data_IF_882446025476
#
_entry.id   IF_882446025476
#
_cell.length_a   1.000
_cell.length_b   1.000
_cell.length_c   1.000
_cell.angle_alpha   90.00
_cell.angle_beta   90.00
_cell.angle_gamma   90.00
#
_symmetry.space_group_name_H-M   'P 1'
#
loop_
_entity.id
_entity.type
_entity.pdbx_description
1 polymer ?
#
# COMPACT_ATOMS: atom_id res chain seq x y z
N UNK A 1 4.84 18.97 -1.31
CA UNK A 1 4.14 18.04 -0.25
C UNK A 1 5.47 16.97 0.09
N UNK A 2 5.41 16.74 1.35
CA UNK A 2 6.63 15.46 1.57
C UNK A 2 5.42 14.64 2.33
N UNK A 3 5.85 13.18 1.62
CA UNK A 3 5.03 12.18 2.10
C UNK A 3 6.37 11.19 2.38
N UNK A 4 6.12 10.33 3.36
CA UNK A 4 6.78 9.19 3.63
C UNK A 4 6.13 8.08 2.64
N UNK A 5 6.59 7.02 2.23
CA UNK A 5 5.55 5.95 1.50
C UNK A 5 6.66 4.82 2.00
N UNK A 6 6.05 3.64 3.09
CA UNK A 6 6.33 2.22 2.88
C UNK A 6 5.29 1.72 2.61
N UNK A 7 5.44 -0.21 2.84
CA UNK A 7 4.67 -0.99 2.28
C UNK A 7 5.33 -2.57 2.93
N UNK A 8 4.34 -3.27 2.79
CA UNK A 8 5.22 -4.85 2.65
C UNK A 8 5.52 -4.89 4.50
N UNK A 9 4.93 -4.45 5.44
CA UNK A 9 5.44 -4.59 6.61
C UNK A 9 5.21 -5.82 7.40
N UNK A 10 4.56 -6.89 6.95
CA UNK A 10 4.45 -8.06 7.20
C UNK A 10 4.75 -8.24 8.44
N UNK A 11 4.03 -7.86 9.42
CA UNK A 11 4.07 -8.09 11.06
C UNK A 11 3.42 -9.28 11.05
N UNK A 12 3.94 -9.77 12.64
CA UNK A 12 4.28 -11.23 12.75
C UNK A 12 4.72 -12.40 11.60
N UNK A 13 5.91 -12.00 10.67
CA UNK A 13 6.99 -12.48 9.66
C UNK A 13 7.56 -13.30 10.46
N UNK A 14 7.93 -14.75 10.22
CA UNK A 14 8.73 -15.18 10.78
C UNK A 14 9.98 -15.93 9.63
N UNK A 15 11.22 -15.60 9.73
CA UNK A 15 12.30 -16.29 8.56
C UNK A 15 12.87 -17.64 9.22
N UNK A 16 12.83 -18.45 8.58
CA UNK A 16 13.47 -20.08 9.21
C UNK A 16 12.74 -20.28 10.48
N UNK A 17 11.26 -20.35 10.59
CA UNK A 17 10.21 -19.81 12.18
C UNK A 17 11.49 -19.51 13.50
N UNK A 18 12.47 -18.35 12.91
CA UNK A 18 12.68 -17.43 13.63
C UNK A 18 11.53 -16.38 13.83
N UNK A 19 11.27 -15.65 14.83
CA UNK A 19 10.26 -14.35 15.16
C UNK A 19 11.55 -13.47 15.17
N UNK A 20 10.78 -12.27 14.03
CA UNK A 20 11.33 -11.21 13.69
C UNK A 20 10.58 -10.35 14.76
N UNK A 21 10.12 -10.16 15.74
CA UNK A 21 9.23 -9.68 16.62
C UNK A 21 10.23 -8.42 16.50
N UNK A 22 11.22 -8.84 17.60
CA UNK A 22 12.03 -7.42 18.01
C UNK A 22 12.47 -6.68 17.06
N UNK A 23 12.93 -7.36 15.94
CA UNK A 23 13.58 -6.51 14.94
C UNK A 23 12.17 -6.16 14.06
N UNK A 24 10.88 -6.36 14.37
CA UNK A 24 9.70 -5.21 13.49
C UNK A 24 9.52 -4.15 14.27
N UNK A 25 9.78 -4.49 15.87
CA UNK A 25 9.59 -3.69 16.51
C UNK A 25 10.25 -2.63 16.75
N UNK A 26 11.54 -2.23 16.71
CA UNK A 26 12.26 -1.78 16.78
C UNK A 26 12.31 -1.15 14.91
N UNK A 27 12.12 -1.61 14.25
CA UNK A 27 12.49 -0.60 12.74
C UNK A 27 10.86 0.04 12.53
N UNK A 28 9.84 -0.16 12.95
CA UNK A 28 8.67 0.85 13.17
C UNK A 28 8.76 1.67 14.29
N UNK A 29 9.13 1.33 15.27
CA UNK A 29 10.03 2.51 16.00
C UNK A 29 10.83 3.76 15.29
N UNK A 30 11.82 3.08 14.71
CA UNK A 30 12.51 3.88 13.99
C UNK A 30 11.78 4.76 12.42
N UNK A 31 10.88 4.21 12.12
CA UNK A 31 9.93 4.66 11.17
C UNK A 31 9.35 6.07 11.89
N UNK A 32 8.76 5.67 12.72
CA UNK A 32 7.99 7.01 14.22
C UNK A 32 9.33 7.91 14.11
N UNK A 33 10.43 7.65 14.61
CA UNK A 33 11.32 8.69 14.96
C UNK A 33 11.82 9.57 14.05
N UNK A 34 11.70 8.50 12.98
CA UNK A 34 12.24 9.55 11.38
C UNK A 34 10.75 10.67 11.28
N UNK A 35 9.61 10.10 11.42
CA UNK A 35 8.77 10.68 11.13
C UNK A 35 8.17 12.46 12.01
N UNK A 36 9.14 11.40 13.48
CA UNK A 36 9.02 13.13 14.15
C UNK A 36 10.39 14.29 13.54
N UNK A 37 11.30 13.80 13.19
CA UNK A 37 12.63 14.33 12.60
C UNK A 37 12.18 14.93 11.23
N UNK A 38 11.74 14.12 10.65
CA UNK A 38 11.76 14.74 9.22
C UNK A 38 9.72 15.38 9.06
N UNK A 39 9.09 14.91 9.80
CA UNK A 39 7.64 15.73 9.62
C UNK A 39 7.16 15.78 7.95
N UNK A 40 6.60 14.36 7.81
CA UNK A 40 6.37 14.54 6.73
C UNK A 40 4.70 15.05 6.85
N UNK A 41 3.91 15.42 5.71
CA UNK A 41 3.01 15.84 5.46
C UNK A 41 1.67 14.88 5.56
N UNK A 42 2.16 13.44 5.16
CA UNK A 42 1.46 12.38 5.39
C UNK A 42 2.27 11.40 5.18
N UNK A 43 2.15 10.12 6.00
CA UNK A 43 2.90 8.87 6.04
C UNK A 43 1.42 7.76 5.33
N UNK A 44 2.05 7.05 4.25
CA UNK A 44 1.47 6.27 3.29
C UNK A 44 2.07 4.97 3.28
N UNK A 45 0.82 3.86 3.57
CA UNK A 45 1.36 2.88 3.67
C UNK A 45 0.23 1.89 3.03
N UNK A 46 1.78 1.11 1.74
CA UNK A 46 0.78 0.57 0.59
C UNK A 46 0.58 -0.55 0.56
N UNK A 47 -0.36 -1.30 1.35
CA UNK A 47 -0.61 -2.79 1.79
C UNK A 47 0.33 -3.35 2.34
N UNK A 48 -0.23 -5.04 2.74
CA UNK A 48 0.43 -5.84 3.66
C UNK A 48 1.18 -6.13 4.97
N UNK A 49 -0.36 -4.89 5.35
CA UNK A 49 0.27 -4.62 6.90
C UNK A 49 0.65 -5.61 7.75
N UNK A 50 0.05 -7.25 7.84
CA UNK A 50 0.19 -8.29 8.52
C UNK A 50 0.28 -9.51 7.10
N UNK A 51 1.92 -10.44 8.08
CA UNK A 51 2.00 -11.41 6.92
C UNK A 51 0.99 -12.85 7.13
N UNK A 52 -0.05 -12.31 7.49
CA UNK A 52 -1.18 -13.61 7.52
C UNK A 52 -2.36 -13.01 7.78
N UNK A 53 -3.30 -13.26 6.93
CA UNK A 53 -5.24 -13.13 7.00
C UNK A 53 -5.68 -13.21 8.09
N UNK A 54 -4.83 -13.96 9.10
CA UNK A 54 -5.31 -13.88 10.66
C UNK A 54 -3.93 -14.07 11.37
N UNK A 55 -3.69 -12.85 11.42
CA UNK A 55 -2.54 -12.56 12.93
C UNK A 55 -2.88 -12.95 14.00
N UNK A 56 -1.45 -13.33 14.64
CA UNK A 56 -1.12 -13.23 15.75
C UNK A 56 -1.84 -12.44 16.80
N UNK A 57 -2.29 -12.50 17.99
CA UNK A 57 -2.44 -11.44 19.02
C UNK A 57 -0.93 -10.40 19.43
N UNK A 58 0.30 -11.02 19.06
CA UNK A 58 0.73 -10.16 19.12
C UNK A 58 1.59 -9.72 17.94
N UNK A 59 0.96 -9.55 16.92
CA UNK A 59 1.04 -9.03 15.60
C UNK A 59 0.03 -8.29 15.92
N UNK A 60 -0.95 -8.28 16.19
CA UNK A 60 -1.99 -7.03 16.84
C UNK A 60 -1.17 -6.27 17.78
N UNK A 61 -0.50 -6.56 18.87
CA UNK A 61 0.32 -5.38 19.86
C UNK A 61 1.24 -4.77 19.05
N UNK A 62 1.85 -5.37 18.20
CA UNK A 62 2.96 -4.22 17.05
C UNK A 62 2.29 -3.45 16.71
N UNK A 63 1.05 -3.62 16.06
CA UNK A 63 0.84 -2.62 15.13
C UNK A 63 -0.34 -1.84 15.90
N UNK A 64 -0.55 -2.21 16.95
CA UNK A 64 -1.13 -0.87 17.88
C UNK A 64 -0.29 0.15 18.14
N UNK A 65 0.69 -0.70 18.67
CA UNK A 65 1.88 0.59 19.42
C UNK A 65 2.51 1.67 18.38
N UNK A 66 2.61 1.01 17.25
CA UNK A 66 3.38 1.67 16.15
C UNK A 66 1.86 2.57 15.55
N UNK A 67 0.63 2.39 15.68
CA UNK A 67 0.01 3.28 15.60
C UNK A 67 -0.54 4.22 16.75
N UNK A 68 -0.11 3.77 17.60
CA UNK A 68 -0.62 4.32 18.91
C UNK A 68 0.61 5.75 19.10
N UNK A 69 1.86 4.94 18.59
CA UNK A 69 3.36 6.37 18.66
C UNK A 69 3.16 6.99 17.51
N UNK A 70 2.45 6.66 16.30
CA UNK A 70 1.99 7.60 15.15
C UNK A 70 1.10 8.96 15.61
N UNK A 71 0.35 8.79 16.45
CA UNK A 71 -0.89 9.20 16.48
C UNK A 71 -0.74 10.51 17.99
N UNK A 72 0.56 9.88 18.59
CA UNK A 72 1.20 10.56 19.61
C UNK A 72 1.90 11.69 18.92
N UNK A 73 2.18 11.83 17.96
CA UNK A 73 3.00 13.14 17.41
C UNK A 73 3.10 14.33 17.20
N UNK A 74 3.16 15.33 17.36
CA UNK A 74 2.94 16.67 17.64
C UNK A 74 3.63 17.51 16.38
N UNK A 75 3.42 18.14 15.55
CA UNK A 75 1.97 17.94 14.98
C UNK A 75 1.76 16.62 14.54
N UNK A 76 0.43 16.20 14.37
CA UNK A 76 -0.12 14.96 14.56
C UNK A 76 -0.23 14.63 13.33
N UNK A 77 0.67 13.56 12.43
CA UNK A 77 0.50 13.17 11.00
C UNK A 77 -0.45 12.48 10.47
N UNK A 78 -1.20 12.51 9.89
CA UNK A 78 -1.96 11.82 8.53
C UNK A 78 -1.34 10.90 8.29
N UNK A 79 -2.28 9.73 8.24
CA UNK A 79 -1.83 8.12 8.03
C UNK A 79 -2.67 7.82 6.96
N UNK A 80 -2.70 7.42 5.56
CA UNK A 80 -2.97 6.83 4.34
C UNK A 80 -2.60 5.25 4.25
N UNK A 81 -3.98 4.54 4.57
CA UNK A 81 -2.91 2.85 4.22
C UNK A 81 -4.24 2.27 3.72
N UNK A 82 -3.86 1.09 3.17
CA UNK A 82 -4.80 0.39 2.38
C UNK A 82 -4.33 -1.50 2.79
N UNK A 83 -5.31 -2.09 2.35
CA UNK A 83 -5.02 -3.25 2.63
C UNK A 83 -4.15 -3.86 1.38
N UNK A 84 -3.71 -5.03 1.53
CA UNK A 84 -2.81 -5.47 0.51
C UNK A 84 -3.27 -7.17 0.49
N UNK A 85 -2.56 -8.04 -0.22
CA UNK A 85 -3.24 -9.46 -0.71
C UNK A 85 -3.09 -10.41 0.61
N UNK A 86 -1.73 -10.16 1.47
CA UNK A 86 -2.06 -10.75 3.07
C UNK A 86 -2.96 -10.39 3.77
N UNK A 87 -3.63 -8.97 3.55
CA UNK A 87 -4.17 -8.48 4.87
C UNK A 87 -5.54 -9.27 4.45
N UNK A 88 -6.29 -9.08 5.79
CA UNK A 88 -8.05 -9.55 6.08
C UNK A 88 -8.55 -8.22 6.04
N UNK A 89 -8.93 -7.87 4.73
CA UNK A 89 -10.45 -6.56 4.05
C UNK A 89 -11.23 -6.35 5.76
N UNK A 90 -11.50 -7.13 6.05
CA UNK A 90 -12.61 -7.56 7.25
C UNK A 90 -11.78 -7.30 8.75
N UNK A 91 -10.90 -7.92 8.61
CA UNK A 91 -9.85 -7.68 10.26
C UNK A 91 -9.29 -6.12 10.35
N UNK A 92 -8.51 -6.20 9.26
CA UNK A 92 -8.25 -4.55 8.99
C UNK A 92 -9.37 -3.39 9.07
N UNK A 93 -10.39 -3.98 8.40
CA UNK A 93 -11.21 -2.46 8.55
C UNK A 93 -11.50 -2.63 10.31
N UNK A 94 -11.63 -3.02 11.10
CA UNK A 94 -12.03 -2.98 12.96
C UNK A 94 -11.56 -2.10 13.12
N UNK A 95 -12.19 -1.22 13.54
CA UNK A 95 -11.92 0.11 14.07
C UNK A 95 -11.52 1.13 13.31
N UNK A 96 -11.91 1.13 12.56
CA UNK A 96 -10.96 2.03 11.02
C UNK A 96 -11.90 3.43 10.98
N UNK A 97 -12.97 3.48 11.59
CA UNK A 97 -13.79 4.89 11.85
C UNK A 97 -13.15 5.57 13.33
N UNK A 98 -12.62 4.59 14.48
CA UNK A 98 -12.18 5.13 15.78
C UNK A 98 -10.87 6.12 15.04
N UNK A 99 -9.68 5.05 14.30
CA UNK A 99 -8.28 4.98 13.81
C UNK A 99 -9.06 6.56 12.69
N UNK A 100 -9.76 6.75 12.21
CA UNK A 100 -9.90 7.83 11.06
C UNK A 100 -10.48 9.29 12.09
N UNK A 101 -10.42 9.35 13.47
CA UNK A 101 -10.75 10.30 14.21
C UNK A 101 -8.86 10.37 14.93
N UNK A 102 -8.42 9.78 14.09
CA UNK A 102 -6.67 10.04 14.84
C UNK A 102 -6.13 10.43 13.42
N UNK A 103 -6.46 10.59 12.34
CA UNK A 103 -6.22 11.07 11.04
C UNK A 103 -5.91 10.10 10.51
N UNK A 104 -6.20 8.70 10.95
CA UNK A 104 -5.55 7.55 10.40
C UNK A 104 -6.46 6.95 9.44
N UNK A 105 -6.39 6.96 8.14
CA UNK A 105 -7.74 6.36 6.89
C UNK A 105 -6.89 5.07 6.52
N UNK A 106 -8.14 4.41 7.00
CA UNK A 106 -7.83 2.86 6.32
C UNK A 106 -9.12 2.52 5.02
N UNK A 107 -8.39 1.78 4.24
CA UNK A 107 -8.97 1.57 2.38
C UNK A 107 -8.57 -0.10 2.50
N UNK A 108 -9.49 -0.69 3.17
CA UNK A 108 -9.45 -1.69 2.84
C UNK A 108 -10.28 -2.97 1.56
N UNK A 109 -11.26 -2.74 1.21
CA UNK A 109 -12.22 -2.86 -0.17
C UNK A 109 -12.11 -1.64 -1.57
N UNK A 110 -12.61 -1.87 -2.78
CA UNK A 110 -13.26 -1.30 -3.74
C UNK A 110 -14.59 -1.03 -3.38
N UNK A 111 -15.70 -0.07 -3.93
CA UNK A 111 -16.42 -0.33 -4.13
C UNK A 111 -16.97 -1.55 -4.64
N UNK A 112 -18.67 -1.42 -4.53
CA UNK A 112 -19.32 -2.36 -3.97
C UNK A 112 -20.66 -2.27 -5.35
N UNK A 113 -20.80 -1.34 -5.05
CA UNK A 113 -21.82 -0.72 -5.69
C UNK A 113 -22.03 0.47 -6.91
N UNK A 114 -22.73 1.33 -7.79
CA UNK A 114 -22.15 2.28 -8.25
C UNK A 114 -22.30 3.75 -7.77
N UNK A 115 -22.80 3.49 -6.96
CA UNK A 115 -22.50 4.87 -5.45
C UNK A 115 -21.51 4.92 -5.07
N UNK A 116 -20.71 4.23 -4.78
CA UNK A 116 -19.72 4.03 -3.73
C UNK A 116 -18.37 4.73 -4.96
N UNK A 117 -17.33 5.25 -4.34
CA UNK A 117 -16.34 5.64 -4.86
C UNK A 117 -14.61 5.06 -4.24
N UNK A 118 -13.62 5.05 -4.47
CA UNK A 118 -12.52 4.74 -3.92
C UNK A 118 -12.45 6.03 -2.77
N UNK A 119 -11.96 4.88 -1.92
CA UNK A 119 -11.16 6.08 -0.63
C UNK A 119 -10.78 7.65 -0.92
N UNK A 120 -10.86 8.45 -1.27
CA UNK A 120 -10.14 9.44 -1.53
C UNK A 120 -10.00 10.44 -0.05
N UNK A 121 -8.73 10.98 0.49
CA UNK A 121 -8.25 11.79 1.30
C UNK A 121 -7.61 12.71 0.70
N UNK A 122 -8.19 13.75 0.99
CA UNK A 122 -7.62 15.42 0.51
C UNK A 122 -6.66 15.74 2.11
N UNK A 123 -5.56 16.04 1.49
CA UNK A 123 -4.50 16.38 1.98
C UNK A 123 -4.02 18.10 1.48
N UNK A 124 -3.61 18.94 2.52
CA UNK A 124 -2.73 20.24 1.90
C UNK A 124 -1.83 20.32 2.34
N UNK A 125 -1.43 21.18 1.51
CA UNK A 125 0.32 21.86 2.00
C UNK A 125 0.36 23.22 1.05
N UNK A 126 1.71 23.90 1.58
CA UNK A 126 1.48 25.29 1.05
C UNK A 126 1.07 25.59 -0.31
N UNK A 127 1.35 24.55 -1.24
CA UNK A 127 0.81 24.78 -2.62
C UNK A 127 -0.74 24.29 -3.34
N UNK A 128 -1.40 24.06 -2.01
CA UNK A 128 -2.90 23.72 -2.21
C UNK A 128 -3.33 22.55 -1.48
N UNK A 129 -4.15 21.77 -2.33
CA UNK A 129 -4.86 20.91 -2.51
C UNK A 129 -3.98 19.21 -3.04
N UNK A 130 -3.81 18.25 -2.56
CA UNK A 130 -3.71 16.86 -3.21
C UNK A 130 -4.61 15.71 -2.67
N UNK A 131 -5.12 15.39 -3.77
CA UNK A 131 -6.57 13.95 -3.70
C UNK A 131 -5.12 13.01 -3.43
N UNK A 132 -5.49 12.15 -2.39
CA UNK A 132 -5.05 10.88 -2.60
C UNK A 132 -5.82 9.66 -2.12
N UNK A 133 -5.64 8.96 -3.48
CA UNK A 133 -6.42 7.75 -3.97
C UNK A 133 -6.49 6.60 -3.24
N UNK A 134 -6.92 5.91 -2.47
CA UNK A 134 -6.79 4.42 -1.95
C UNK A 134 -7.16 3.29 -2.64
N UNK A 135 -6.57 2.59 -3.48
CA UNK A 135 -6.89 1.44 -4.08
C UNK A 135 -6.48 0.21 -3.53
N UNK A 136 -7.12 -0.95 -2.41
CA UNK A 136 -7.01 -1.52 -1.95
C UNK A 136 -6.53 -3.16 -3.30
N UNK A 137 -5.67 -4.10 -2.54
CA UNK A 137 -5.59 -5.24 -3.45
C UNK A 137 -6.82 -5.54 -3.83
N UNK A 138 -6.88 -5.54 -5.53
CA UNK A 138 -8.46 -6.34 -5.97
C UNK A 138 -8.32 -7.32 -6.65
N UNK A 139 -9.13 -8.06 -6.71
CA UNK A 139 -9.27 -9.19 -8.04
C UNK A 139 -9.84 -9.53 -8.87
N UNK A 140 -9.48 -9.62 -10.25
CA UNK A 140 -10.71 -9.94 -11.35
C UNK A 140 -12.30 -9.87 -10.32
N UNK A 141 -12.39 -10.84 -9.85
CA UNK A 141 -13.87 -11.30 -9.48
C UNK A 141 -14.55 -10.41 -8.18
N UNK A 142 -13.80 -9.40 -7.62
CA UNK A 142 -14.30 -8.34 -7.19
C UNK A 142 -14.77 -7.16 -7.96
N UNK A 143 -14.47 -6.64 -9.06
CA UNK A 143 -14.16 -5.99 -9.92
C UNK A 143 -15.67 -6.39 -11.17
N UNK A 144 -15.91 -7.63 -11.32
CA UNK A 144 -16.70 -8.02 -11.70
C UNK A 144 -18.38 -8.09 -10.91
N UNK A 145 -18.13 -8.13 -9.61
CA UNK A 145 -19.36 -7.79 -8.92
C UNK A 145 -19.79 -6.12 -9.16
N UNK A 146 -18.61 -5.03 -8.88
CA UNK A 146 -19.01 -3.71 -9.44
C UNK A 146 -19.54 -3.41 -11.08
N UNK A 147 -19.07 -4.50 -11.38
CA UNK A 147 -19.50 -4.38 -13.56
C UNK A 147 -20.15 -5.57 -13.70
N UNK A 148 -20.89 -5.54 -13.58
CA UNK A 148 -21.89 -6.38 -13.82
C UNK A 148 -22.63 -6.60 -15.44
N UNK A 149 -22.35 -8.30 -15.89
CA UNK A 149 -22.20 -8.03 -17.48
C UNK A 149 -20.98 -7.85 -17.94
N UNK A 150 -20.21 -7.22 -17.43
CA UNK A 150 -18.89 -7.07 -18.33
C UNK A 150 -18.24 -7.97 -18.09
N UNK A 151 -16.93 -8.48 -19.65
CA UNK A 151 -15.86 -9.36 -18.89
C UNK A 151 -14.19 -8.54 -18.80
N UNK A 152 -14.20 -9.06 -17.50
CA UNK A 152 -13.10 -8.87 -16.73
C UNK A 152 -12.00 -9.95 -16.29
N UNK A 153 -11.04 -10.39 -17.20
CA UNK A 153 -10.51 -11.42 -17.99
C UNK A 153 -9.12 -11.42 -16.47
N UNK A 154 -8.31 -10.41 -16.20
CA UNK A 154 -7.05 -10.18 -15.76
C UNK A 154 -7.35 -8.90 -14.91
N UNK A 155 -6.35 -8.77 -13.95
CA UNK A 155 -5.70 -7.61 -12.80
C UNK A 155 -5.65 -6.33 -13.84
N UNK A 156 -5.03 -6.27 -14.94
CA UNK A 156 -5.22 -5.32 -15.66
C UNK A 156 -5.87 -4.77 -16.14
N UNK A 157 -7.55 -5.19 -16.42
CA UNK A 157 -8.36 -4.75 -17.07
C UNK A 157 -9.24 -4.32 -16.00
N UNK A 158 -9.26 -5.14 -14.74
CA UNK A 158 -10.13 -5.17 -13.38
C UNK A 158 -9.62 -3.60 -12.59
N UNK A 159 -8.10 -3.36 -12.50
CA UNK A 159 -7.62 -2.22 -11.80
C UNK A 159 -7.85 -1.04 -12.61
N UNK A 160 -7.89 -0.87 -14.44
CA UNK A 160 -8.43 0.25 -15.31
C UNK A 160 -9.66 0.06 -15.39
N UNK A 161 -11.11 -0.58 -15.26
CA UNK A 161 -12.05 -0.20 -15.27
C UNK A 161 -12.02 0.67 -13.57
N UNK A 162 -11.43 0.22 -12.95
CA UNK A 162 -11.66 0.76 -11.37
C UNK A 162 -11.05 1.98 -11.51
N UNK A 163 -10.05 2.05 -11.79
CA UNK A 163 -9.49 3.78 -12.02
C UNK A 163 -10.46 4.78 -12.79
N UNK A 164 -10.97 4.14 -14.19
CA UNK A 164 -11.29 4.78 -14.81
C UNK A 164 -12.96 5.66 -14.21
N UNK A 165 -13.52 4.88 -13.86
CA UNK A 165 -14.69 5.11 -13.53
C UNK A 165 -14.73 6.07 -11.87
N UNK A 166 -13.61 6.49 -11.78
CA UNK A 166 -13.51 7.78 -10.42
C UNK A 166 -13.10 9.22 -10.91
N UNK A 167 -13.43 9.19 -12.53
CA UNK A 167 -13.52 10.56 -13.00
C UNK A 167 -12.40 11.14 -12.43
N UNK A 168 -11.36 10.93 -12.18
CA UNK A 168 -9.95 11.77 -11.35
C UNK A 168 -9.95 13.07 -12.57
N UNK A 169 -9.76 14.15 -11.85
CA UNK A 169 -9.28 15.70 -12.44
C UNK A 169 -8.11 15.32 -12.14
N UNK A 170 -7.28 15.41 -13.25
CA UNK A 170 -5.50 15.34 -13.44
C UNK A 170 -5.32 16.54 -13.74
N UNK A 171 -6.19 17.40 -13.70
CA UNK A 171 -5.67 19.13 -13.59
C UNK A 171 -5.05 19.54 -12.35
N UNK A 172 -5.61 18.41 -11.15
CA UNK A 172 -4.74 19.09 -10.10
C UNK A 172 -4.07 18.12 -9.57
N UNK A 173 -3.45 18.15 -8.29
CA UNK A 173 -2.08 17.27 -7.72
C UNK A 173 -3.39 15.82 -7.00
N UNK A 174 -2.43 14.76 -7.85
CA UNK A 174 -3.21 13.20 -7.22
C UNK A 174 -2.04 12.56 -6.59
N UNK A 175 -2.08 11.67 -5.87
CA UNK A 175 -1.39 10.61 -5.57
C UNK A 175 -2.34 9.29 -5.38
N UNK A 176 -1.76 8.16 -6.14
CA UNK A 176 -2.40 6.97 -5.84
C UNK A 176 -1.69 5.89 -5.05
N UNK A 177 -1.94 5.41 -3.99
CA UNK A 177 -1.68 4.60 -3.04
C UNK A 177 -2.42 2.92 -3.64
N UNK A 178 -1.89 2.10 -4.12
CA UNK A 178 -2.16 0.94 -4.71
C UNK A 178 -1.21 -0.43 -4.48
N UNK A 179 -1.77 -1.14 -4.43
CA UNK A 179 -0.77 -2.89 -3.89
C UNK A 179 -1.37 -3.93 -4.97
N UNK A 180 -0.37 -3.95 -6.07
CA UNK A 180 -0.90 -4.85 -7.47
C UNK A 180 0.68 -5.07 -8.04
N UNK A 181 0.65 -6.04 -8.64
CA UNK A 181 1.99 -6.39 -9.08
C UNK A 181 1.77 -5.14 -10.46
N UNK A 182 2.65 -3.94 -10.80
CA UNK A 182 2.78 -3.19 -11.46
C UNK A 182 3.97 -3.21 -12.62
N UNK A 183 3.73 -3.32 -13.62
CA UNK A 183 5.40 -3.78 -14.41
C UNK A 183 5.15 -2.46 -15.65
N UNK A 184 6.56 -2.23 -15.96
CA UNK A 184 6.53 -0.89 -16.68
C UNK A 184 6.51 -1.59 -18.13
N UNK A 185 6.14 -0.93 -19.51
CA UNK A 185 6.15 -1.43 -21.09
C UNK A 185 7.12 -2.67 -21.52
N UNK A 186 8.43 -2.84 -20.51
CA UNK A 186 9.18 -3.65 -21.30
C UNK A 186 8.74 -4.80 -20.07
N UNK A 187 8.38 -5.14 -19.31
CA UNK A 187 7.50 -5.82 -17.70
C UNK A 187 8.62 -6.46 -17.02
N UNK A 188 9.80 -5.38 -17.26
CA UNK A 188 11.16 -6.00 -16.42
C UNK A 188 10.45 -5.13 -14.78
N UNK A 189 10.53 -6.45 -13.52
CA UNK A 189 10.83 -5.71 -12.21
C UNK A 189 11.38 -6.72 -11.77
N UNK A 190 12.25 -6.34 -10.59
CA UNK A 190 12.90 -7.15 -10.02
C UNK A 190 12.59 -7.70 -8.51
N UNK A 191 12.43 -9.12 -8.65
CA UNK A 191 11.86 -9.55 -7.80
C UNK A 191 12.44 -10.85 -6.41
N UNK A 192 12.39 -11.19 -5.39
CA UNK A 192 12.82 -11.68 -4.40
C UNK A 192 11.96 -13.15 -4.27
N UNK A 193 13.02 -13.85 -3.80
CA UNK A 193 11.88 -15.76 -3.23
C UNK A 193 10.70 -15.25 -2.69
N UNK A 194 10.48 -14.38 -1.95
CA UNK A 194 9.61 -14.15 -0.53
C UNK A 194 8.31 -13.78 -1.70
N UNK A 195 8.24 -13.47 -2.84
CA UNK A 195 7.15 -13.05 -3.38
C UNK A 195 6.45 -14.02 -4.72
N UNK A 196 7.95 -14.73 -5.24
CA UNK A 196 7.17 -15.83 -5.99
C UNK A 196 6.12 -16.74 -5.57
N UNK A 197 6.23 -16.99 -4.77
CA UNK A 197 4.85 -18.08 -3.98
C UNK A 197 3.52 -16.91 -4.44
N UNK A 198 3.58 -15.98 -4.13
CA UNK A 198 2.29 -15.36 -4.89
C UNK A 198 1.91 -14.90 -5.97
N UNK A 199 2.93 -15.05 -7.27
CA UNK A 199 2.56 -14.76 -8.36
C UNK A 199 1.70 -15.48 -9.32
N UNK A 200 1.00 -15.40 -10.29
CA UNK A 200 0.56 -16.54 -11.00
C UNK A 200 1.66 -16.72 -12.35
N UNK A 201 1.62 -17.93 -12.45
CA UNK A 201 2.49 -18.49 -13.54
C UNK A 201 1.89 -17.52 -14.68
N UNK A 202 2.44 -16.96 -15.37
CA UNK A 202 2.12 -16.49 -16.77
C UNK A 202 1.66 -15.11 -17.39
N UNK A 203 1.85 -14.50 -16.00
CA UNK A 203 1.90 -12.64 -16.17
C UNK A 203 0.28 -11.98 -16.11
N UNK A 204 -0.86 -13.11 -15.88
CA UNK A 204 -2.19 -12.73 -15.46
C UNK A 204 -2.33 -11.85 -14.25
N UNK A 205 -0.94 -11.63 -13.34
CA UNK A 205 -1.62 -11.02 -12.32
C UNK A 205 -0.83 -9.64 -12.51
N UNK A 206 -0.59 -9.36 -14.10
CA UNK A 206 0.34 -8.06 -14.25
C UNK A 206 -0.80 -6.68 -14.38
N UNK A 207 -0.68 -5.60 -14.09
CA UNK A 207 -1.00 -4.35 -14.07
C UNK A 207 -0.17 -3.73 -14.71
N UNK A 208 -0.29 -2.57 -16.05
CA UNK A 208 0.40 -1.69 -16.93
C UNK A 208 0.42 -0.18 -16.06
N UNK A 209 1.32 0.09 -15.94
CA UNK A 209 1.42 1.18 -15.31
C UNK A 209 1.52 2.40 -16.46
N UNK A 210 0.90 2.51 -17.52
CA UNK A 210 0.03 3.58 -18.37
C UNK A 210 -0.75 3.73 -17.97
N UNK A 211 -2.01 3.39 -17.14
CA UNK A 211 -3.22 3.82 -16.74
C UNK A 211 -2.97 4.89 -15.50
N UNK A 212 -1.95 4.69 -14.99
CA UNK A 212 -1.45 5.44 -13.51
C UNK A 212 -0.28 6.36 -14.05
N UNK A 213 0.21 6.46 -15.43
CA UNK A 213 0.78 7.94 -15.56
C UNK A 213 0.82 9.15 -15.54
N UNK A 214 -0.72 9.73 -15.10
CA UNK A 214 -0.96 10.33 -15.19
C UNK A 214 -0.92 11.29 -13.75
N UNK A 215 -1.07 10.91 -12.57
CA UNK A 215 -1.25 10.72 -11.37
C UNK A 215 1.07 11.29 -11.05
N UNK A 216 0.90 12.54 -9.95
CA UNK A 216 1.98 13.13 -9.29
C UNK A 216 2.73 12.19 -8.83
N UNK A 217 2.22 11.16 -7.73
CA UNK A 217 3.11 10.15 -7.40
C UNK A 217 2.24 9.09 -7.60
N UNK A 218 2.45 7.70 -7.76
CA UNK A 218 2.13 6.37 -7.25
C UNK A 218 2.77 5.42 -6.58
N UNK A 219 2.41 5.64 -5.04
CA UNK A 219 3.17 4.73 -4.08
C UNK A 219 2.17 3.44 -4.13
N UNK A 220 3.01 2.48 -4.59
CA UNK A 220 3.33 1.05 -4.73
C UNK A 220 3.57 0.08 -3.29
N UNK A 221 2.79 -0.93 -3.56
CA UNK A 221 3.42 -2.23 -2.57
C UNK A 221 3.59 -3.28 -3.32
N UNK A 222 3.52 -4.41 -2.47
CA UNK A 222 3.65 -5.52 -3.47
C UNK A 222 4.61 -6.44 -3.65
N UNK A 223 5.88 -5.44 -3.89
CA UNK A 223 6.95 -5.62 -4.57
C UNK A 223 8.35 -5.30 -3.43
N UNK A 224 9.32 -6.47 -2.71
CA UNK A 224 9.74 -6.12 -1.38
C UNK A 224 11.02 -5.50 -1.58
N UNK A 225 11.57 -5.51 -3.17
CA UNK A 225 12.71 -4.70 -3.40
C UNK A 225 12.15 -3.18 -3.86
N UNK A 226 12.98 -1.74 -3.47
CA UNK A 226 12.60 -0.26 -3.53
C UNK A 226 13.05 -0.47 -5.11
N UNK A 227 12.67 0.34 -5.70
CA UNK A 227 12.51 0.56 -7.37
C UNK A 227 11.26 1.54 -7.99
N UNK A 228 11.72 2.24 -8.84
CA UNK A 228 10.63 2.54 -9.72
C UNK A 228 10.27 1.53 -10.71
N UNK A 229 9.09 1.90 -11.67
CA UNK A 229 8.12 0.59 -12.29
C UNK A 229 7.54 1.92 -13.48
N UNK A 230 8.59 1.75 -14.94
CA UNK A 230 7.78 2.82 -15.89
C UNK A 230 8.37 4.08 -15.50
N UNK A 231 7.77 4.78 -14.96
CA UNK A 231 8.38 6.12 -14.73
C UNK A 231 8.76 6.35 -13.21
N UNK A 232 9.69 7.31 -13.23
CA UNK A 232 10.71 7.54 -11.58
C UNK A 232 9.49 8.10 -10.95
N UNK A 233 8.15 8.39 -10.62
CA UNK A 233 7.08 8.83 -10.00
C UNK A 233 6.32 7.49 -9.48
N UNK A 234 6.65 6.86 -10.47
CA UNK A 234 5.97 4.89 -10.11
C UNK A 234 7.04 4.19 -8.95
N UNK A 235 6.34 4.26 -7.81
CA UNK A 235 7.30 3.09 -7.45
C UNK A 235 7.33 2.42 -6.31
N UNK A 236 8.04 1.19 -6.40
CA UNK A 236 7.58 -0.06 -4.84
C UNK A 236 8.66 0.84 -4.17
N UNK A 237 8.02 0.81 -2.71
CA UNK A 237 9.01 1.17 -1.16
C UNK A 237 9.93 0.00 -0.79
N UNK A 238 9.46 -1.29 -1.61
CA UNK A 238 9.94 -2.35 -1.13
C UNK A 238 9.03 -2.16 0.92
N UNK A 239 9.78 -3.17 1.40
CA UNK A 239 9.50 -3.91 2.86
C UNK A 239 10.47 -3.41 3.78
N UNK A 240 10.27 -2.88 4.89
CA UNK A 240 11.36 -1.83 6.13
C UNK A 240 12.35 -3.01 6.43
N UNK A 241 12.65 -4.57 6.37
CA UNK A 241 13.17 -5.53 6.69
C UNK A 241 13.39 -6.22 5.36
N UNK A 242 14.24 -7.36 5.48
CA UNK A 242 14.57 -8.02 4.75
C UNK A 242 14.23 -9.34 5.24
N UNK A 243 13.21 -10.07 4.59
CA UNK A 243 12.27 -11.08 4.49
C UNK A 243 12.18 -12.85 4.12
N UNK A 244 14.01 -12.31 3.24
CA UNK A 244 14.36 -13.47 2.58
C UNK A 244 15.83 -13.53 1.95
N UNK A 245 16.30 -14.63 2.35
CA UNK A 245 18.26 -14.38 2.04
C UNK A 245 18.41 -13.60 0.74
N UNK A 246 17.37 -13.63 -0.36
CA UNK A 246 17.51 -13.54 -1.60
C UNK A 246 17.86 -11.79 -1.55
N UNK A 247 17.05 -11.41 -0.17
CA UNK A 247 17.20 -9.83 -0.57
C UNK A 247 18.24 -9.16 0.49
N UNK A 248 19.67 -9.71 0.34
CA UNK A 248 20.80 -9.87 1.23
C UNK A 248 20.96 -8.55 0.53
N UNK A 249 21.14 -8.22 -0.38
CA UNK A 249 21.96 -6.56 -1.39
C UNK A 249 20.49 -5.77 -1.22
N UNK A 250 19.63 -5.98 -0.79
CA UNK A 250 18.60 -4.74 -0.48
C UNK A 250 18.98 -4.05 0.20
N UNK A 251 18.69 -2.45 -0.06
CA UNK A 251 18.91 -1.14 0.84
C UNK A 251 17.78 -1.13 1.49
N UNK A 252 17.10 -1.40 2.64
CA UNK A 252 15.89 -0.96 3.20
C UNK A 252 15.91 0.43 3.90
N UNK A 253 14.28 1.19 3.25
CA UNK A 253 13.91 2.16 3.67
C UNK A 253 12.96 3.03 3.71
N UNK A 254 12.69 4.13 3.85
CA UNK A 254 11.77 4.80 3.98
C UNK A 254 11.49 5.54 2.49
N UNK A 255 10.39 5.39 1.52
CA UNK A 255 10.69 6.01 0.00
C UNK A 255 10.11 7.43 0.36
#
# INVERSE_FOLDING_TARGET
>A
MKVFHISDLHIGKQLYAYSLREEQEDILHQIVEQAAIRRPDAILIAGDIYDKSVPSGEAYEIFDHFLNEIASLDPQIPVCMIAGNHDSALRLKYASSFLERQKIVVSTMIPTTEEEHLRKVILQDEYGEVAVYLLPFLKPGQARVLFPGQEITDYDMAVRKVLEREEIDFTKRNILVAHQFFVGGNGEVERCDSELMYLSVGGIDSVHTDMVEAFDYVALGHIHGEQPVGKAHIRYSGTPLKYSVSEEHHEKGIT
#
